data_IF_892869224689
#
_entry.id   IF_892869224689
#
_cell.length_a   1.000
_cell.length_b   1.000
_cell.length_c   1.000
_cell.angle_alpha   90.00
_cell.angle_beta   90.00
_cell.angle_gamma   90.00
#
_symmetry.space_group_name_H-M   'P 1'
#
loop_
_entity.id
_entity.type
_entity.pdbx_description
1 polymer ?
#
# COMPACT_ATOMS: atom_id res chain seq x y z
N UNK A 1 23.53 23.02 -9.46
CA UNK A 1 21.91 23.05 -9.88
C UNK A 1 21.76 21.91 -9.60
N UNK A 2 20.90 21.41 -8.80
CA UNK A 2 19.60 20.95 -8.08
C UNK A 2 18.92 20.24 -9.36
N UNK A 3 19.24 19.11 -10.03
CA UNK A 3 18.16 18.82 -10.98
C UNK A 3 16.72 18.55 -10.25
N UNK A 4 15.54 18.73 -10.99
CA UNK A 4 14.30 18.03 -9.86
C UNK A 4 13.91 16.36 -9.60
N UNK A 5 14.42 16.12 -8.58
CA UNK A 5 14.19 15.11 -8.13
C UNK A 5 12.16 14.51 -8.53
N UNK A 6 12.66 13.75 -9.16
CA UNK A 6 11.50 13.14 -9.90
C UNK A 6 10.18 12.11 -8.85
N UNK A 7 9.15 12.57 -8.57
CA UNK A 7 9.09 11.41 -7.46
C UNK A 7 8.61 10.24 -7.49
N UNK A 8 9.42 9.35 -6.67
CA UNK A 8 9.39 7.69 -7.23
C UNK A 8 7.39 7.60 -6.92
N UNK A 9 7.08 7.30 -7.88
CA UNK A 9 5.96 6.69 -7.54
C UNK A 9 5.74 5.22 -7.63
N UNK A 10 5.34 4.66 -7.02
CA UNK A 10 5.13 3.29 -6.98
C UNK A 10 3.36 2.74 -7.41
N UNK A 11 3.31 2.01 -8.35
CA UNK A 11 1.66 1.71 -8.60
C UNK A 11 1.26 0.36 -8.56
N UNK A 12 0.07 -0.35 -7.95
CA UNK A 12 -0.56 -1.31 -7.61
C UNK A 12 -1.48 -1.41 -8.55
N UNK A 13 -1.96 -2.58 -8.70
CA UNK A 13 -3.46 -2.77 -9.26
C UNK A 13 -3.82 -4.13 -8.26
N UNK A 14 -5.15 -3.92 -7.75
CA UNK A 14 -5.60 -4.88 -6.70
C UNK A 14 -6.63 -5.61 -7.18
N UNK A 15 -6.89 -7.28 -7.21
CA UNK A 15 -7.94 -7.72 -7.91
C UNK A 15 -8.73 -8.39 -6.38
N UNK A 16 -9.85 -8.45 -6.61
CA UNK A 16 -11.42 -8.45 -5.61
C UNK A 16 -11.73 -9.56 -6.38
N UNK A 17 -11.42 -11.37 -6.27
CA UNK A 17 -12.29 -11.78 -6.89
C UNK A 17 -13.59 -12.60 -5.67
N UNK A 18 -14.78 -12.66 -6.10
CA UNK A 18 -15.19 -13.18 -5.01
C UNK A 18 -16.00 -14.35 -5.71
N UNK A 19 -15.55 -15.68 -5.70
CA UNK A 19 -15.76 -17.05 -5.38
C UNK A 19 -17.67 -17.34 -5.33
N UNK A 20 -19.02 -17.21 -6.24
CA UNK A 20 -20.41 -17.43 -5.89
C UNK A 20 -20.49 -18.86 -5.77
N UNK A 21 -19.84 -19.69 -6.14
CA UNK A 21 -19.89 -21.00 -6.64
C UNK A 21 -19.79 -21.96 -5.68
N UNK A 22 -18.93 -21.45 -4.60
CA UNK A 22 -18.59 -22.82 -3.63
C UNK A 22 -19.93 -22.35 -2.68
N UNK A 23 -19.74 -23.76 -1.99
CA UNK A 23 -20.66 -23.92 -0.80
C UNK A 23 -20.82 -22.29 0.19
N UNK A 24 -19.48 -21.68 0.86
CA UNK A 24 -19.43 -20.52 1.28
C UNK A 24 -18.78 -19.69 0.37
N UNK A 25 -19.54 -18.85 0.15
CA UNK A 25 -18.46 -17.44 -0.50
C UNK A 25 -17.33 -17.12 0.05
N UNK A 26 -16.20 -17.52 -0.80
CA UNK A 26 -14.89 -17.24 -0.73
C UNK A 26 -14.35 -16.14 -1.53
N UNK A 27 -13.89 -15.48 -0.74
CA UNK A 27 -12.93 -14.21 -1.60
C UNK A 27 -11.36 -14.75 -1.55
N UNK A 28 -10.51 -14.30 -2.27
CA UNK A 28 -9.62 -14.48 -2.99
C UNK A 28 -9.03 -12.67 -3.80
N UNK A 29 -8.00 -12.47 -3.74
CA UNK A 29 -7.64 -11.26 -4.28
C UNK A 29 -6.14 -11.61 -5.19
N UNK A 30 -5.81 -10.28 -5.94
CA UNK A 30 -4.47 -10.42 -6.13
C UNK A 30 -3.61 -9.23 -6.67
N UNK A 31 -2.28 -8.89 -5.92
CA UNK A 31 -2.04 -7.69 -6.04
C UNK A 31 -0.81 -7.51 -6.19
N UNK A 32 -0.51 -6.59 -7.77
CA UNK A 32 0.62 -6.62 -8.70
C UNK A 32 1.34 -5.36 -8.51
N UNK A 33 2.54 -5.01 -8.25
CA UNK A 33 3.29 -4.18 -8.86
C UNK A 33 3.43 -3.89 -10.31
N UNK A 34 3.10 -2.04 -10.27
CA UNK A 34 3.08 -2.27 -12.31
C UNK A 34 4.74 -2.39 -12.41
N UNK A 35 5.42 -1.62 -11.58
CA UNK A 35 6.65 -1.37 -12.25
C UNK A 35 7.70 -2.50 -12.21
N UNK A 36 7.58 -3.39 -11.32
CA UNK A 36 8.19 -4.66 -11.60
C UNK A 36 7.78 -5.83 -11.81
N UNK A 37 6.32 -5.62 -12.14
CA UNK A 37 5.40 -7.03 -12.31
C UNK A 37 5.21 -8.06 -11.48
N UNK A 38 5.77 -7.92 -10.53
CA UNK A 38 5.83 -8.56 -9.02
C UNK A 38 4.41 -8.78 -8.80
N UNK A 39 3.68 -9.84 -8.96
CA UNK A 39 2.65 -10.23 -8.47
C UNK A 39 2.20 -11.25 -7.11
N UNK A 40 1.32 -11.25 -5.90
CA UNK A 40 0.96 -12.10 -5.23
C UNK A 40 -0.61 -12.32 -4.93
N UNK A 41 -0.74 -13.66 -4.84
CA UNK A 41 -2.23 -13.92 -4.06
C UNK A 41 -2.41 -13.63 -2.24
N UNK A 42 -3.52 -13.15 -2.04
CA UNK A 42 -3.64 -13.30 -1.44
C UNK A 42 -5.20 -13.54 -0.64
N UNK A 43 -5.72 -14.12 0.32
CA UNK A 43 -6.77 -14.07 1.04
C UNK A 43 -7.51 -13.59 1.92
N UNK A 44 -6.23 -12.46 3.01
CA UNK A 44 -6.80 -11.41 3.61
C UNK A 44 -5.40 -10.17 3.17
N UNK A 45 -6.39 -8.88 3.75
CA UNK A 45 -6.13 -7.99 3.73
C UNK A 45 -4.57 -7.39 3.59
N UNK A 46 -3.48 -8.15 5.39
CA UNK A 46 -2.43 -8.15 5.51
C UNK A 46 -2.03 -8.36 4.82
N UNK A 47 -1.92 -9.46 4.47
CA UNK A 47 -0.88 -10.17 3.01
C UNK A 47 -0.54 -9.24 1.72
N UNK A 48 -1.83 -7.96 1.49
CA UNK A 48 -1.52 -7.19 0.06
C UNK A 48 -0.70 -6.14 1.01
N UNK A 49 -0.53 -5.49 2.04
CA UNK A 49 -0.48 -4.96 2.98
C UNK A 49 1.05 -4.81 3.02
N UNK A 50 1.20 -6.43 3.39
CA UNK A 50 2.91 -6.84 3.88
C UNK A 50 3.84 -6.69 2.19
N UNK A 51 2.68 -6.83 0.89
CA UNK A 51 3.54 -7.26 -0.13
C UNK A 51 3.68 -5.61 -0.72
N UNK A 52 2.97 -4.78 -0.26
CA UNK A 52 3.13 -3.22 -0.56
C UNK A 52 4.04 -2.41 0.21
N UNK A 53 4.29 -3.22 1.18
CA UNK A 53 5.20 -2.55 2.32
C UNK A 53 6.67 -2.71 1.57
N UNK A 54 7.12 -3.71 1.05
CA UNK A 54 8.30 -3.72 0.56
C UNK A 54 9.02 -2.76 -0.55
N UNK A 55 7.55 -1.87 -1.18
CA UNK A 55 7.57 -1.34 -2.13
C UNK A 55 7.89 0.42 -2.03
N UNK A 56 7.06 0.93 -0.52
CA UNK A 56 6.59 1.84 -0.30
C UNK A 56 7.05 1.84 1.06
N UNK A 57 7.90 2.77 0.96
CA UNK A 57 8.77 3.12 2.50
C UNK A 57 7.39 4.23 3.66
N UNK A 58 6.85 3.46 4.35
CA UNK A 58 6.14 4.10 4.95
C UNK A 58 6.23 4.45 6.46
N UNK A 59 7.49 4.47 6.85
CA UNK A 59 8.22 5.02 7.80
C UNK A 59 8.46 6.98 7.63
N UNK A 60 8.12 7.93 6.33
CA UNK A 60 8.03 8.95 6.12
C UNK A 60 6.77 9.18 6.52
N UNK A 61 5.83 8.67 6.67
CA UNK A 61 4.61 9.40 6.51
C UNK A 61 4.01 9.16 8.42
N UNK A 62 4.80 9.89 9.32
CA UNK A 62 5.10 10.09 10.45
C UNK A 62 4.35 11.62 10.31
N UNK A 63 2.65 11.78 10.58
CA UNK A 63 2.21 12.87 10.91
C UNK A 63 3.07 13.89 11.54
N UNK A 64 3.61 15.30 11.28
CA UNK A 64 4.32 16.24 12.16
C UNK A 64 3.66 15.85 13.55
N UNK A 65 4.21 15.89 15.05
CA UNK A 65 4.16 15.27 15.79
C UNK A 65 3.76 17.01 15.90
N UNK A 66 2.37 16.77 16.66
CA UNK A 66 1.57 18.02 16.72
C UNK A 66 2.63 19.27 17.30
N UNK A 67 2.25 20.25 16.53
CA UNK A 67 3.17 21.57 17.36
C UNK A 67 2.88 21.62 18.80
N UNK A 68 3.79 21.74 19.65
CA UNK A 68 3.89 22.29 21.24
C UNK A 68 2.80 23.08 21.48
N UNK A 69 1.67 22.98 22.79
CA UNK A 69 0.76 24.61 22.69
C UNK A 69 1.30 25.79 23.05
N UNK A 70 1.57 26.20 22.34
CA UNK A 70 1.72 28.09 22.40
C UNK A 70 1.44 28.24 23.67
N UNK A 71 2.12 28.35 24.66
CA UNK A 71 1.88 28.55 25.93
C UNK A 71 2.16 30.42 25.91
N UNK A 72 0.97 31.15 25.45
CA UNK A 72 1.36 32.46 25.16
C UNK A 72 1.25 33.41 27.04
N UNK A 73 2.72 33.87 26.99
CA UNK A 73 3.13 34.69 28.16
C UNK A 73 2.11 35.45 28.15
#
# INVERSE_FOLDING_TARGET
MDAPTLPLISSFIIRFVLDETADQPTYHGVVRHIQTAQEVSFTEWREATEFMRRFVQLDELQPPSSPDPITNL
#
